data_IF_931062540818
#
_entry.id   IF_931062540818
#
_cell.length_a   1.000
_cell.length_b   1.000
_cell.length_c   1.000
_cell.angle_alpha   90.00
_cell.angle_beta   90.00
_cell.angle_gamma   90.00
#
_symmetry.space_group_name_H-M   'P 1'
#
loop_
_entity.id
_entity.type
_entity.pdbx_description
1 polymer ?
#
# COMPACT_ATOMS: atom_id res chain seq x y z
N UNK A 1 0.80 -0.78 -21.21
CA UNK A 1 -0.13 -2.09 -20.63
C UNK A 1 0.89 -3.15 -19.52
N UNK A 2 1.65 -3.26 -20.05
CA UNK A 2 3.06 -4.04 -19.94
C UNK A 2 3.18 -3.68 -17.80
N UNK A 3 3.92 -2.31 -17.84
CA UNK A 3 4.32 -2.08 -16.76
C UNK A 3 3.15 -1.82 -15.42
N UNK A 4 2.68 -1.50 -15.65
CA UNK A 4 1.05 -1.25 -14.89
C UNK A 4 1.10 -2.87 -14.31
N UNK A 5 0.81 -3.95 -15.17
CA UNK A 5 0.97 -5.61 -14.23
C UNK A 5 2.04 -5.88 -13.41
N UNK A 6 3.07 -4.96 -13.94
CA UNK A 6 4.19 -6.07 -13.47
C UNK A 6 4.60 -5.14 -11.59
N UNK A 7 4.27 -3.77 -11.79
CA UNK A 7 4.30 -3.33 -10.66
C UNK A 7 3.07 -3.93 -9.52
N UNK A 8 1.75 -4.02 -10.19
CA UNK A 8 0.85 -4.35 -9.29
C UNK A 8 1.17 -6.09 -8.45
N UNK A 9 1.84 -7.26 -9.72
CA UNK A 9 2.13 -8.21 -9.62
C UNK A 9 3.44 -8.34 -8.60
N UNK A 10 3.90 -6.99 -8.41
CA UNK A 10 5.28 -6.94 -7.13
C UNK A 10 4.46 -6.59 -5.99
N UNK A 11 3.38 -5.24 -5.86
CA UNK A 11 2.74 -5.34 -5.07
C UNK A 11 2.06 -6.42 -4.22
N UNK A 12 1.70 -7.55 -4.95
CA UNK A 12 0.56 -8.38 -4.81
C UNK A 12 1.76 -9.09 -4.11
N UNK A 13 2.96 -9.62 -4.61
CA UNK A 13 3.57 -10.59 -4.37
C UNK A 13 4.54 -10.12 -2.56
N UNK A 14 4.67 -9.10 -2.54
CA UNK A 14 5.32 -8.37 -1.32
C UNK A 14 3.87 -8.63 -0.32
N UNK A 15 2.51 -8.37 -1.04
CA UNK A 15 1.88 -8.55 0.28
C UNK A 15 1.48 -9.84 0.92
N UNK A 16 1.53 -11.07 -0.14
CA UNK A 16 1.08 -12.32 0.33
C UNK A 16 2.88 -12.68 0.83
N UNK A 17 3.97 -11.90 1.27
CA UNK A 17 4.98 -12.79 1.44
C UNK A 17 5.83 -12.12 2.83
N UNK A 18 6.04 -10.88 2.29
CA UNK A 18 6.97 -9.96 3.31
C UNK A 18 6.10 -9.29 4.12
N UNK A 19 4.46 -8.71 3.53
CA UNK A 19 3.82 -7.68 4.16
C UNK A 19 3.73 -7.84 5.67
N UNK A 20 3.80 -7.13 6.71
CA UNK A 20 3.16 -7.21 8.23
C UNK A 20 1.83 -7.11 8.24
N UNK A 21 0.87 -5.92 7.08
CA UNK A 21 -0.10 -5.95 6.71
C UNK A 21 -1.16 -7.11 6.12
N UNK A 22 -0.33 -7.86 5.76
CA UNK A 22 -0.96 -9.12 5.03
C UNK A 22 -0.20 -9.94 4.74
N UNK A 23 -0.80 -11.25 4.84
CA UNK A 23 -0.02 -12.48 4.76
C UNK A 23 0.70 -12.85 6.40
N UNK A 24 1.94 -14.14 6.16
CA UNK A 24 1.96 -14.95 7.62
C UNK A 24 2.40 -13.87 8.41
N UNK A 25 3.23 -12.88 7.99
CA UNK A 25 3.63 -11.89 9.41
C UNK A 25 2.90 -10.97 10.24
N UNK A 26 1.45 -10.99 9.57
CA UNK A 26 0.47 -10.16 10.05
C UNK A 26 0.02 -10.76 11.62
N UNK A 27 0.88 -12.45 11.87
CA UNK A 27 0.81 -13.00 13.32
C UNK A 27 1.73 -12.69 14.12
N UNK A 28 3.08 -11.93 13.31
CA UNK A 28 3.50 -11.35 14.09
C UNK A 28 2.88 -10.21 14.59
N UNK A 29 2.53 -9.33 13.74
CA UNK A 29 2.01 -7.74 14.15
C UNK A 29 0.42 -7.93 14.09
N UNK A 30 -0.04 -8.12 15.45
CA UNK A 30 -1.76 -8.36 15.06
C UNK A 30 -2.43 -7.05 14.87
N UNK A 31 -1.39 -5.82 15.39
CA UNK A 31 -2.18 -4.28 15.45
C UNK A 31 -1.65 -4.14 14.20
N UNK A 32 -0.82 -4.28 12.75
CA UNK A 32 -1.06 -3.75 11.81
C UNK A 32 0.83 -2.68 12.22
N UNK A 33 1.66 -2.26 11.27
CA UNK A 33 2.11 -1.45 11.12
C UNK A 33 1.46 -0.22 9.86
N UNK A 34 0.33 -0.30 9.55
CA UNK A 34 0.31 1.01 8.39
C UNK A 34 -1.04 1.62 9.34
N UNK A 35 -0.61 2.80 9.71
CA UNK A 35 -1.39 4.09 10.22
C UNK A 35 -3.10 4.01 9.66
N UNK A 36 -2.62 4.00 8.30
CA UNK A 36 -4.09 4.18 6.90
C UNK A 36 -4.45 2.88 7.03
N UNK A 37 -6.24 3.21 6.68
CA UNK A 37 -7.02 1.97 6.22
C UNK A 37 -7.28 2.39 4.94
N UNK A 38 -7.45 1.67 3.85
CA UNK A 38 -6.79 0.45 3.61
C UNK A 38 -5.05 0.83 3.50
N UNK A 39 -4.27 -0.01 3.65
CA UNK A 39 -2.88 -0.05 4.19
C UNK A 39 -2.08 0.39 3.25
N UNK A 40 -1.03 1.22 3.38
CA UNK A 40 -0.36 1.81 2.22
C UNK A 40 0.00 1.07 1.17
N UNK A 41 0.10 -0.05 0.80
CA UNK A 41 0.44 -1.30 -0.19
C UNK A 41 -1.08 -1.63 -0.78
N UNK A 42 -2.15 -1.43 -0.31
CA UNK A 42 -3.14 -1.44 -0.93
C UNK A 42 -3.80 -0.18 -0.96
N UNK A 43 -3.57 1.11 -0.75
CA UNK A 43 -4.03 2.32 -1.23
C UNK A 43 -2.66 2.11 -2.54
N UNK A 44 -1.52 1.98 -2.74
CA UNK A 44 -0.74 1.99 -3.48
C UNK A 44 -0.82 1.15 -4.84
N UNK A 45 -1.38 0.08 -4.65
CA UNK A 45 -2.20 -1.01 -5.51
C UNK A 45 -3.22 -0.09 -6.07
N UNK A 46 -4.05 0.24 -5.80
CA UNK A 46 -5.30 0.97 -5.68
C UNK A 46 -4.87 2.04 -6.48
N UNK A 47 -3.86 3.27 -6.35
CA UNK A 47 -3.55 4.15 -7.29
C UNK A 47 -2.84 4.01 -8.53
N UNK A 48 -2.25 2.94 -8.48
CA UNK A 48 -1.26 2.36 -9.64
C UNK A 48 -2.09 1.74 -10.39
N UNK A 49 -3.41 0.73 -10.36
CA UNK A 49 -4.66 0.71 -10.78
C UNK A 49 -4.99 1.56 -11.87
N UNK A 50 -5.94 2.87 -10.88
CA UNK A 50 -6.36 3.14 -11.48
C UNK A 50 -5.47 4.68 -12.06
N UNK A 51 -4.00 5.17 -11.80
CA UNK A 51 -3.67 6.39 -12.54
C UNK A 51 -2.48 5.95 -12.71
N UNK A 52 -1.84 4.45 -12.84
CA UNK A 52 -0.87 4.15 -13.54
C UNK A 52 0.31 4.62 -12.63
N UNK A 53 1.42 3.97 -13.03
CA UNK A 53 3.00 3.63 -12.35
C UNK A 53 3.12 4.69 -12.01
N UNK A 54 3.57 5.95 -12.55
CA UNK A 54 4.04 7.25 -12.32
C UNK A 54 3.22 8.01 -11.36
N UNK A 55 1.91 8.48 -11.77
CA UNK A 55 1.06 9.22 -11.13
C UNK A 55 0.24 8.45 -9.45
N UNK A 56 0.14 6.35 -10.00
CA UNK A 56 -0.21 6.18 -8.85
C UNK A 56 1.03 5.39 -7.64
N UNK A 57 2.18 5.67 -8.00
CA UNK A 57 3.23 5.54 -7.27
C UNK A 57 3.81 7.06 -6.70
N UNK A 58 3.72 7.70 -7.42
CA UNK A 58 3.75 9.41 -6.29
C UNK A 58 2.87 9.33 -5.35
N UNK A 59 1.42 9.07 -5.50
CA UNK A 59 0.84 9.32 -4.71
C UNK A 59 0.84 7.90 -3.63
N UNK A 60 1.35 6.96 -4.02
CA UNK A 60 1.47 5.88 -2.76
C UNK A 60 2.99 6.09 -2.05
N UNK A 61 3.97 6.99 -2.54
CA UNK A 61 4.96 7.34 -1.94
C UNK A 61 4.66 7.96 -1.06
N UNK A 62 4.28 9.34 -1.24
CA UNK A 62 3.48 10.40 -0.29
C UNK A 62 2.42 9.89 0.81
N UNK A 63 1.69 8.21 0.01
CA UNK A 63 1.46 7.91 1.78
C UNK A 63 2.08 7.32 2.31
N UNK A 64 3.02 6.81 2.28
CA UNK A 64 4.06 5.80 3.03
C UNK A 64 5.01 7.20 4.04
N UNK A 65 5.42 8.22 3.58
CA UNK A 65 5.81 9.30 4.18
C UNK A 65 5.12 9.62 5.32
N UNK A 66 3.98 9.82 5.05
CA UNK A 66 2.72 10.13 6.25
C UNK A 66 2.83 8.88 7.30
N UNK A 67 2.84 7.95 6.37
CA UNK A 67 2.37 6.74 7.44
C UNK A 67 3.41 6.50 8.50
N UNK A 68 4.02 6.84 9.48
CA UNK A 68 4.48 7.34 10.59
C UNK A 68 4.08 7.10 12.12
N UNK A 69 4.44 7.07 13.26
CA UNK A 69 3.78 6.48 14.46
C UNK A 69 3.25 8.04 14.97
N UNK A 70 3.65 8.79 14.22
CA UNK A 70 2.86 10.08 14.61
C UNK A 70 1.99 10.55 14.31
N UNK A 71 1.74 10.02 13.17
CA UNK A 71 0.64 10.32 12.44
C UNK A 71 -0.93 9.40 13.19
N UNK A 72 -1.59 10.48 13.18
CA UNK A 72 -2.72 9.85 13.58
C UNK A 72 -3.96 9.44 12.54
N UNK A 73 -3.28 8.92 11.51
CA UNK A 73 -3.90 7.39 10.61
C UNK A 73 -5.02 7.73 10.74
N UNK A 74 -6.26 6.55 9.75
CA UNK A 74 -7.16 6.68 9.92
C UNK A 74 -7.82 6.45 7.71
N UNK A 75 -9.35 6.02 8.06
CA UNK A 75 -9.36 6.21 6.49
C UNK A 75 -9.17 7.20 5.60
N UNK A 76 -8.23 6.83 4.38
CA UNK A 76 -7.64 7.14 3.64
C UNK A 76 -7.90 6.44 2.07
N UNK A 77 -9.20 6.43 1.64
CA UNK A 77 -9.31 5.46 0.51
C UNK A 77 -8.41 6.16 -0.82
N UNK A 78 -7.95 5.38 -1.76
CA UNK A 78 -7.36 6.08 -3.20
C UNK A 78 -7.99 7.04 -3.67
N UNK A 79 -7.85 7.82 -4.45
CA UNK A 79 -8.62 8.55 -5.39
C UNK A 79 -8.55 7.97 -5.82
N UNK A 80 -10.50 8.24 -6.64
CA UNK A 80 -11.27 8.28 -7.58
C UNK A 80 -10.09 8.42 -9.13
#
# INVERSE_FOLDING_TARGET
MATRRIALFLIRAYQMTLSPDHGPLRRLYPYGYCRFHPSCSAYGYACIERHGVLKGGSLAIRRIVRCNPFSKGGLDPAPK
#
